data_IF_418141520859
#
_entry.id   IF_418141520859
#
_cell.length_a   1.000
_cell.length_b   1.000
_cell.length_c   1.000
_cell.angle_alpha   90.00
_cell.angle_beta   90.00
_cell.angle_gamma   90.00
#
_symmetry.space_group_name_H-M   'P 1'
#
loop_
_entity.id
_entity.type
_entity.pdbx_description
1 polymer ?
#
# COMPACT_ATOMS: atom_id res chain seq x y z
N UNK A 1 -36.71 23.01 -18.92
CA UNK A 1 -35.60 23.17 -20.38
C UNK A 1 -34.63 21.98 -19.45
N UNK A 2 -35.22 20.84 -19.55
CA UNK A 2 -34.24 19.74 -19.09
C UNK A 2 -33.03 19.46 -20.02
N UNK A 3 -31.88 20.20 -19.84
CA UNK A 3 -30.43 19.51 -20.90
C UNK A 3 -31.02 17.65 -21.34
N UNK A 4 -30.71 17.51 -22.43
CA UNK A 4 -30.23 16.09 -22.84
C UNK A 4 -28.53 15.71 -21.88
N UNK A 5 -28.61 14.59 -21.30
CA UNK A 5 -27.69 14.05 -20.62
C UNK A 5 -26.77 14.01 -22.11
N UNK A 6 -25.77 14.38 -22.51
CA UNK A 6 -24.94 13.79 -23.70
C UNK A 6 -24.81 12.05 -22.90
N UNK A 7 -25.26 11.28 -24.37
CA UNK A 7 -24.97 10.33 -24.17
C UNK A 7 -23.51 10.06 -24.39
N UNK A 8 -23.11 9.87 -23.56
CA UNK A 8 -21.58 9.12 -23.46
C UNK A 8 -21.47 7.86 -24.47
N UNK A 9 -20.67 7.96 -25.97
CA UNK A 9 -20.59 6.52 -26.34
C UNK A 9 -19.68 5.95 -26.00
N UNK A 10 -20.51 4.79 -25.21
CA UNK A 10 -19.57 3.94 -24.35
C UNK A 10 -18.84 3.22 -25.65
N UNK A 11 -17.50 2.80 -25.89
CA UNK A 11 -16.71 1.97 -27.02
C UNK A 11 -17.49 0.45 -26.56
N UNK A 12 -17.48 -0.64 -27.36
CA UNK A 12 -17.66 -1.46 -27.43
C UNK A 12 -17.44 -2.10 -26.31
N UNK A 13 -18.17 -3.05 -25.35
CA UNK A 13 -17.40 -3.45 -23.95
C UNK A 13 -17.39 -5.17 -25.06
N UNK A 14 -15.93 -5.59 -24.84
CA UNK A 14 -15.62 -6.90 -25.14
C UNK A 14 -14.65 -7.26 -23.97
N UNK A 15 -15.11 -8.50 -23.45
CA UNK A 15 -14.89 -9.31 -21.91
C UNK A 15 -14.04 -9.79 -22.08
N UNK A 16 -12.67 -9.96 -21.57
CA UNK A 16 -11.42 -11.21 -21.76
C UNK A 16 -11.17 -11.83 -20.77
N UNK A 17 -11.52 -13.56 -21.43
CA UNK A 17 -11.24 -14.92 -21.21
C UNK A 17 -9.63 -14.91 -20.96
N UNK A 18 -9.35 -16.25 -19.95
CA UNK A 18 -8.41 -16.14 -19.53
C UNK A 18 -8.67 -17.70 -19.70
N UNK A 19 -7.86 -18.08 -20.28
CA UNK A 19 -7.48 -19.62 -20.74
C UNK A 19 -7.90 -20.65 -19.35
N UNK A 20 -7.41 -20.34 -18.15
CA UNK A 20 -8.63 -20.70 -16.85
C UNK A 20 -9.75 -20.93 -16.47
N UNK A 21 -10.38 -19.85 -17.25
CA UNK A 21 -11.93 -19.95 -17.15
C UNK A 21 -12.15 -18.48 -16.34
N UNK A 22 -11.67 -17.69 -15.78
CA UNK A 22 -12.03 -16.49 -15.21
C UNK A 22 -12.33 -15.17 -16.27
N UNK A 23 -13.03 -14.60 -15.90
CA UNK A 23 -13.74 -13.49 -17.49
C UNK A 23 -12.64 -11.99 -16.14
N UNK A 24 -12.79 -10.93 -16.96
CA UNK A 24 -11.96 -10.15 -16.77
C UNK A 24 -12.43 -8.60 -17.49
N UNK A 25 -12.22 -7.23 -17.12
CA UNK A 25 -12.50 -6.20 -17.74
C UNK A 25 -11.30 -5.44 -17.32
N UNK A 26 -10.26 -4.69 -18.46
CA UNK A 26 -8.77 -3.73 -18.06
C UNK A 26 -9.40 -2.53 -18.45
N UNK A 27 -10.70 -1.95 -19.07
CA UNK A 27 -10.76 -0.97 -19.12
C UNK A 27 -11.31 -0.09 -18.11
N UNK A 28 -10.74 0.77 -17.95
CA UNK A 28 -11.57 1.79 -15.80
C UNK A 28 -12.77 2.48 -16.86
N UNK A 29 -12.70 3.28 -17.98
CA UNK A 29 -14.32 3.40 -18.45
C UNK A 29 -15.44 2.34 -17.94
N UNK A 30 -14.68 0.93 -18.61
CA UNK A 30 -15.86 0.13 -18.56
C UNK A 30 -16.38 -0.45 -17.15
N UNK A 31 -15.59 -0.14 -16.82
CA UNK A 31 -15.64 -0.43 -15.02
C UNK A 31 -16.40 0.26 -14.43
N UNK A 32 -16.19 1.84 -14.78
CA UNK A 32 -16.89 2.89 -14.10
C UNK A 32 -18.49 2.97 -14.48
N UNK A 33 -18.42 2.83 -15.89
CA UNK A 33 -20.21 2.48 -15.95
C UNK A 33 -20.69 1.18 -16.05
N UNK A 34 -20.06 0.21 -16.20
CA UNK A 34 -20.86 -1.08 -15.60
C UNK A 34 -21.34 -0.88 -13.98
N UNK A 35 -20.73 -0.50 -13.45
CA UNK A 35 -20.77 -0.05 -11.56
C UNK A 35 -22.34 1.32 -11.87
N UNK A 36 -21.79 2.00 -12.68
CA UNK A 36 -23.00 3.43 -12.59
C UNK A 36 -24.35 2.88 -13.34
N UNK A 37 -24.22 2.02 -14.58
CA UNK A 37 -25.70 1.95 -15.16
C UNK A 37 -25.82 0.68 -14.56
N UNK A 38 -25.06 -0.78 -14.59
CA UNK A 38 -25.69 -1.82 -14.64
C UNK A 38 -25.95 -2.63 -13.13
N UNK A 39 -24.76 -1.84 -12.22
CA UNK A 39 -24.82 -2.23 -10.69
C UNK A 39 -23.44 -3.24 -10.21
N UNK A 40 -22.74 -3.00 -11.91
CA UNK A 40 -21.70 -4.94 -11.92
C UNK A 40 -20.72 -4.35 -10.87
N UNK A 41 -20.20 -5.29 -10.03
CA UNK A 41 -19.30 -4.61 -8.71
C UNK A 41 -18.28 -5.62 -9.22
N UNK A 42 -18.12 -6.57 -9.78
CA UNK A 42 -17.23 -7.54 -10.00
C UNK A 42 -15.92 -8.08 -8.67
N UNK A 43 -15.28 -8.83 -8.69
CA UNK A 43 -14.32 -9.19 -7.64
C UNK A 43 -12.96 -8.58 -7.99
N UNK A 44 -12.33 -8.14 -7.09
CA UNK A 44 -11.07 -7.30 -7.50
C UNK A 44 -9.69 -8.45 -7.26
N UNK A 45 -9.44 -8.87 -7.92
CA UNK A 45 -7.90 -9.35 -8.19
C UNK A 45 -7.33 -8.86 -6.72
N UNK A 46 -7.53 -9.56 -5.66
CA UNK A 46 -6.78 -9.36 -4.24
C UNK A 46 -5.65 -10.22 -4.49
N UNK A 47 -4.20 -9.81 -4.08
CA UNK A 47 -3.22 -10.24 -3.77
C UNK A 47 -3.01 -11.55 -3.40
N UNK A 48 -4.38 -12.13 -2.59
CA UNK A 48 -4.31 -13.27 -1.80
C UNK A 48 -4.61 -14.47 -2.40
N UNK A 49 -4.24 -14.08 -3.79
CA UNK A 49 -5.00 -15.31 -4.98
C UNK A 49 -3.45 -16.22 -4.95
N UNK A 50 -1.86 -16.18 -4.81
CA UNK A 50 -1.09 -17.12 -4.44
C UNK A 50 -0.53 -17.60 -3.21
N UNK A 51 -1.85 -17.88 -1.89
CA UNK A 51 -2.05 -18.50 -0.83
C UNK A 51 -3.33 -18.08 -0.17
N UNK A 52 -4.04 -19.27 -0.86
CA UNK A 52 -5.48 -19.75 -0.47
C UNK A 52 -5.51 -20.86 0.71
N UNK A 53 -5.24 -19.68 1.92
CA UNK A 53 -6.06 -20.01 3.49
C UNK A 53 -6.29 -19.02 3.98
N UNK A 54 -7.39 -19.26 5.07
CA UNK A 54 -7.85 -18.25 5.97
C UNK A 54 -8.07 -16.71 5.99
N UNK A 55 -9.72 -17.07 6.05
CA UNK A 55 -10.66 -15.80 6.07
C UNK A 55 -10.10 -14.64 7.05
N UNK A 56 -10.65 -13.47 6.42
CA UNK A 56 -10.69 -12.45 7.33
C UNK A 56 -11.60 -11.77 6.54
N UNK A 57 -12.31 -11.46 7.85
CA UNK A 57 -13.52 -10.63 7.55
C UNK A 57 -13.31 -9.01 6.82
N UNK A 58 -14.20 -8.60 5.65
CA UNK A 58 -13.99 -7.20 5.08
C UNK A 58 -14.44 -6.51 6.53
N UNK A 59 -13.47 -5.69 6.94
CA UNK A 59 -13.50 -4.63 7.84
C UNK A 59 -14.57 -3.41 7.84
N UNK A 60 -16.03 -2.90 8.26
CA UNK A 60 -16.56 -2.32 8.25
C UNK A 60 -16.07 -1.16 8.24
N UNK A 61 -16.03 -0.32 6.89
CA UNK A 61 -15.41 1.20 6.41
C UNK A 61 -16.39 1.92 5.58
N UNK A 62 -17.45 2.55 6.60
CA UNK A 62 -17.48 3.93 6.67
C UNK A 62 -17.94 4.46 4.94
N UNK A 63 -19.16 4.75 4.42
CA UNK A 63 -19.41 5.86 3.18
C UNK A 63 -18.97 6.36 2.92
N UNK A 64 -18.92 6.57 1.46
CA UNK A 64 -19.14 7.43 -0.02
C UNK A 64 -17.60 7.97 -0.52
N UNK A 65 -16.53 6.84 -0.25
CA UNK A 65 -15.54 6.44 -1.25
C UNK A 65 -15.90 6.18 -2.74
N UNK A 66 -16.13 7.18 -3.53
CA UNK A 66 -16.16 6.80 -4.53
C UNK A 66 -14.83 5.34 -5.01
N UNK A 67 -15.68 4.31 -5.43
CA UNK A 67 -15.24 3.28 -5.41
C UNK A 67 -13.71 3.10 -6.35
N UNK A 68 -12.85 3.44 -6.17
CA UNK A 68 -11.15 3.36 -6.67
C UNK A 68 -11.51 2.48 -7.97
N UNK A 69 -11.29 2.71 -9.20
CA UNK A 69 -11.16 2.13 -10.12
C UNK A 69 -10.06 1.00 -10.27
N UNK A 70 -10.27 -0.10 -9.20
CA UNK A 70 -9.03 -1.16 -9.19
C UNK A 70 -9.38 -1.98 -10.63
N UNK A 71 -8.41 -2.21 -11.13
CA UNK A 71 -7.82 -2.86 -12.58
C UNK A 71 -7.44 -4.40 -12.37
N UNK A 72 -7.44 -5.51 -12.84
CA UNK A 72 -8.93 -5.35 -13.78
C UNK A 72 -9.70 -6.07 -13.08
N UNK A 73 -10.87 -5.46 -13.70
CA UNK A 73 -12.60 -6.11 -12.96
C UNK A 73 -12.26 -7.32 -13.07
N UNK A 74 -12.67 -8.48 -12.46
CA UNK A 74 -13.04 -9.78 -12.33
C UNK A 74 -14.37 -9.72 -12.29
N UNK A 75 -15.33 -10.67 -13.41
CA UNK A 75 -16.51 -10.82 -13.36
C UNK A 75 -16.68 -12.25 -12.66
N UNK A 76 -17.78 -12.45 -11.88
CA UNK A 76 -18.60 -13.98 -11.94
C UNK A 76 -18.79 -14.41 -13.25
N UNK A 77 -19.00 -15.93 -13.29
CA UNK A 77 -19.87 -16.71 -14.42
C UNK A 77 -21.46 -15.72 -14.20
N UNK A 78 -22.07 -15.69 -13.32
CA UNK A 78 -23.55 -14.67 -13.16
C UNK A 78 -23.60 -13.59 -14.03
N UNK A 79 -21.97 -13.08 -13.50
CA UNK A 79 -22.67 -11.30 -14.27
C UNK A 79 -22.33 -11.39 -15.87
N UNK A 80 -20.63 -12.28 -15.82
CA UNK A 80 -20.92 -12.43 -17.30
C UNK A 80 -21.82 -12.93 -18.07
N UNK A 81 -22.21 -14.26 -17.92
CA UNK A 81 -23.66 -14.47 -18.43
C UNK A 81 -24.78 -13.48 -18.28
N UNK A 82 -25.07 -12.43 -17.53
CA UNK A 82 -26.30 -11.80 -17.44
C UNK A 82 -25.37 -10.02 -18.46
N UNK A 83 -24.16 -10.05 -18.31
CA UNK A 83 -24.01 -9.05 -19.60
C UNK A 83 -23.60 -9.36 -20.64
N UNK A 84 -23.20 -10.85 -21.01
CA UNK A 84 -23.64 -11.35 -22.78
C UNK A 84 -25.40 -11.68 -22.82
N UNK A 85 -25.69 -12.12 -21.83
CA UNK A 85 -27.39 -12.02 -22.59
C UNK A 85 -28.30 -10.73 -22.66
N UNK A 86 -27.70 -9.67 -21.61
CA UNK A 86 -28.41 -8.32 -22.26
C UNK A 86 -27.73 -7.78 -22.92
N UNK A 87 -27.01 -8.12 -23.51
CA UNK A 87 -26.11 -7.57 -24.83
C UNK A 87 -25.25 -6.18 -24.33
N UNK A 88 -25.20 -6.19 -23.38
CA UNK A 88 -24.07 -5.27 -22.63
C UNK A 88 -22.57 -5.71 -23.03
N UNK A 89 -22.06 -6.64 -22.74
CA UNK A 89 -21.15 -7.30 -23.78
C UNK A 89 -21.28 -7.75 -25.21
N UNK A 90 -19.80 -7.26 -26.44
CA UNK A 90 -20.34 -7.65 -27.43
C UNK A 90 -20.19 -8.85 -27.70
N UNK A 91 -19.53 -9.29 -27.16
CA UNK A 91 -18.55 -10.58 -26.99
C UNK A 91 -17.42 -11.18 -25.83
N UNK A 92 -17.22 -11.78 -25.98
CA UNK A 92 -15.46 -12.66 -25.35
C UNK A 92 -14.51 -12.61 -26.21
N UNK A 93 -13.77 -12.09 -25.60
CA UNK A 93 -12.08 -12.00 -26.22
C UNK A 93 -11.37 -12.79 -25.88
N UNK A 94 -10.84 -13.92 -26.29
CA UNK A 94 -10.07 -14.80 -25.74
C UNK A 94 -8.70 -14.66 -25.67
N UNK A 95 -8.24 -14.17 -24.63
CA UNK A 95 -6.64 -14.17 -24.22
C UNK A 95 -5.98 -15.10 -25.11
N UNK A 96 -5.59 -15.18 -26.25
CA UNK A 96 -4.40 -16.40 -26.75
C UNK A 96 -3.23 -16.47 -25.98
N UNK A 97 -2.93 -17.10 -25.19
CA UNK A 97 -1.88 -17.50 -24.63
C UNK A 97 -0.76 -17.03 -25.32
N UNK A 98 0.37 -16.30 -25.19
CA UNK A 98 1.34 -15.86 -25.77
C UNK A 98 2.22 -17.32 -25.89
N UNK A 99 1.68 -18.45 -26.44
CA UNK A 99 2.61 -19.52 -26.58
C UNK A 99 3.72 -19.58 -27.36
N UNK A 100 4.10 -18.56 -27.84
CA UNK A 100 5.27 -18.16 -29.07
C UNK A 100 6.22 -16.65 -28.12
N UNK A 101 6.29 -17.04 -26.91
CA UNK A 101 7.56 -15.86 -26.33
C UNK A 101 8.91 -16.70 -26.58
N UNK A 102 9.13 -16.28 -28.19
CA UNK A 102 10.73 -16.50 -28.30
C UNK A 102 11.26 -16.56 -26.62
N UNK A 103 12.38 -16.95 -25.99
CA UNK A 103 12.85 -17.03 -25.22
C UNK A 103 13.77 -15.86 -25.32
N UNK A 104 14.05 -15.23 -24.02
CA UNK A 104 15.03 -13.91 -24.32
C UNK A 104 16.47 -14.28 -24.32
N UNK A 105 17.21 -13.46 -25.22
CA UNK A 105 18.52 -13.96 -25.66
C UNK A 105 19.15 -13.78 -24.82
N UNK A 106 20.04 -14.55 -24.77
CA UNK A 106 20.80 -14.86 -23.68
C UNK A 106 22.03 -13.74 -22.95
N UNK A 107 22.17 -12.71 -24.27
CA UNK A 107 22.62 -11.38 -24.07
C UNK A 107 21.71 -10.74 -22.80
N UNK A 108 20.77 -10.71 -22.85
CA UNK A 108 19.27 -9.78 -22.53
C UNK A 108 19.51 -10.38 -20.83
N UNK A 109 19.40 -11.55 -20.93
CA UNK A 109 19.61 -11.97 -19.41
C UNK A 109 20.46 -11.54 -18.66
N UNK A 110 21.91 -11.55 -19.01
CA UNK A 110 23.41 -11.13 -18.85
C UNK A 110 22.87 -9.85 -18.36
N UNK A 111 22.49 -8.86 -19.57
CA UNK A 111 22.26 -7.48 -18.91
C UNK A 111 20.84 -7.40 -17.97
N UNK A 112 20.41 -8.38 -17.64
CA UNK A 112 18.49 -8.24 -16.70
C UNK A 112 19.46 -9.09 -15.59
N UNK A 113 20.72 -9.44 -15.23
CA UNK A 113 21.00 -9.91 -13.88
C UNK A 113 22.34 -9.15 -13.28
N UNK A 114 22.61 -8.42 -14.95
CA UNK A 114 23.73 -7.11 -14.08
C UNK A 114 23.46 -6.21 -13.43
N UNK A 115 21.77 -5.45 -13.87
CA UNK A 115 21.16 -4.12 -14.11
C UNK A 115 20.50 -4.94 -12.29
N UNK A 116 19.97 -5.93 -12.10
CA UNK A 116 19.54 -6.47 -11.09
C UNK A 116 20.42 -7.03 -9.63
N UNK A 117 22.03 -7.02 -10.25
CA UNK A 117 23.01 -6.43 -9.23
C UNK A 117 23.11 -5.27 -9.10
N UNK A 118 23.21 -4.46 -9.69
CA UNK A 118 23.26 -2.99 -9.26
C UNK A 118 21.99 -2.98 -8.66
N UNK A 119 20.75 -2.83 -8.64
CA UNK A 119 20.27 -2.66 -8.26
C UNK A 119 19.59 -3.07 -6.62
N UNK A 120 20.19 -3.99 -6.69
CA UNK A 120 20.45 -4.59 -5.05
C UNK A 120 21.36 -3.75 -4.08
N UNK A 121 22.23 -3.43 -4.87
CA UNK A 121 23.50 -2.99 -4.06
C UNK A 121 23.06 -1.00 -3.96
N UNK A 122 22.25 -0.92 -4.53
CA UNK A 122 21.75 0.39 -4.70
C UNK A 122 20.86 0.59 -3.26
N UNK A 123 20.03 -0.44 -3.39
CA UNK A 123 18.40 -0.70 -2.47
C UNK A 123 19.39 -1.18 -1.11
N UNK A 124 20.34 -1.94 -1.33
CA UNK A 124 20.68 -2.24 0.39
C UNK A 124 21.85 -0.93 1.30
N UNK A 125 22.14 -0.37 0.36
CA UNK A 125 22.60 1.35 1.39
C UNK A 125 21.00 1.84 2.24
N UNK A 126 20.48 2.02 0.87
CA UNK A 126 18.79 2.53 1.44
C UNK A 126 18.24 1.82 2.68
N UNK A 127 18.26 0.47 2.49
CA UNK A 127 17.53 -0.51 3.64
C UNK A 127 18.32 0.12 4.70
N UNK A 128 19.98 -0.30 4.92
CA UNK A 128 20.54 0.22 5.56
C UNK A 128 20.24 1.67 6.59
N UNK A 129 20.37 2.77 6.12
CA UNK A 129 19.79 3.39 6.55
C UNK A 129 18.56 4.06 6.89
N UNK A 130 17.59 3.31 6.43
CA UNK A 130 15.99 3.01 6.99
C UNK A 130 16.16 1.94 8.36
N UNK A 131 16.71 1.67 8.28
CA UNK A 131 16.96 0.65 9.46
C UNK A 131 17.48 1.55 10.49
N UNK A 132 18.75 1.70 10.36
CA UNK A 132 19.63 3.10 11.80
C UNK A 132 18.53 4.18 12.03
N UNK A 133 17.81 4.65 10.74
CA UNK A 133 16.82 5.98 11.19
C UNK A 133 15.97 5.24 12.27
N UNK A 134 15.21 4.59 11.94
CA UNK A 134 13.78 3.46 12.60
C UNK A 134 14.11 2.81 14.26
N UNK A 135 16.36 2.82 14.45
CA UNK A 135 17.00 2.46 15.53
C UNK A 135 16.52 3.39 16.38
N UNK A 136 16.54 4.71 15.49
CA UNK A 136 17.21 6.13 16.41
C UNK A 136 15.69 6.49 16.68
N UNK A 137 14.97 6.32 16.15
CA UNK A 137 13.90 6.81 16.50
C UNK A 137 13.20 6.51 17.74
N UNK A 138 13.79 4.76 18.02
CA UNK A 138 13.09 4.42 18.86
C UNK A 138 13.86 5.13 20.36
N UNK A 139 15.02 5.43 20.47
CA UNK A 139 15.93 5.60 21.41
C UNK A 139 15.60 7.07 21.53
N UNK A 140 15.13 7.78 20.60
CA UNK A 140 14.22 8.96 20.58
C UNK A 140 13.15 8.85 21.63
N UNK A 141 12.12 8.11 21.37
CA UNK A 141 10.91 7.97 21.87
C UNK A 141 11.21 7.73 23.24
N UNK A 142 12.22 6.61 23.90
CA UNK A 142 12.43 6.56 25.66
C UNK A 142 13.06 7.78 25.91
N UNK A 143 13.89 8.64 25.36
CA UNK A 143 14.50 9.88 25.54
C UNK A 143 12.96 11.00 26.24
N UNK A 144 12.12 10.84 24.96
CA UNK A 144 10.83 11.29 25.39
C UNK A 144 9.95 10.71 26.79
N UNK A 145 9.96 9.63 26.76
CA UNK A 145 9.40 9.01 27.68
C UNK A 145 9.90 9.18 29.13
N UNK A 146 10.92 8.80 29.22
CA UNK A 146 12.22 9.64 30.22
C UNK A 146 12.25 10.89 30.77
N UNK A 147 11.88 11.73 29.75
CA UNK A 147 11.28 13.63 29.94
C UNK A 147 10.38 13.86 30.91
N UNK A 148 9.17 12.89 30.25
CA UNK A 148 7.91 12.85 30.54
C UNK A 148 7.66 12.33 32.16
N UNK A 149 8.44 11.24 32.24
CA UNK A 149 8.44 11.09 33.82
C UNK A 149 8.86 11.62 34.57
N UNK A 150 10.37 11.97 34.75
CA UNK A 150 10.73 13.38 35.27
C UNK A 150 9.95 14.47 35.38
N UNK A 151 9.24 15.18 34.12
CA UNK A 151 8.15 16.15 34.56
C UNK A 151 6.61 15.51 35.53
N UNK A 152 6.49 14.40 35.64
CA UNK A 152 5.09 14.18 35.93
C UNK A 152 5.77 13.61 37.84
N UNK A 153 7.17 12.70 37.82
CA UNK A 153 7.83 13.25 39.37
C UNK A 153 7.78 14.51 40.13
N UNK A 154 8.40 15.57 38.85
CA UNK A 154 8.47 16.86 39.79
C UNK A 154 7.45 17.67 40.22
N UNK A 155 6.59 17.94 39.14
CA UNK A 155 4.92 17.91 39.78
C UNK A 155 4.42 17.38 40.71
N UNK A 156 4.62 16.05 41.37
CA UNK A 156 4.28 15.67 42.90
C UNK A 156 5.13 15.93 43.48
N UNK A 157 6.20 16.13 43.57
CA UNK A 157 7.35 16.59 44.47
C UNK A 157 6.58 18.56 44.96
N UNK A 158 5.91 18.91 44.37
CA UNK A 158 5.68 19.71 44.70
C UNK A 158 4.02 20.05 45.49
N UNK A 159 3.67 18.98 45.58
CA UNK A 159 2.63 18.40 46.36
C UNK A 159 2.53 17.72 48.00
N UNK A 160 3.55 17.42 47.70
CA UNK A 160 4.43 16.51 49.41
C UNK A 160 6.16 17.09 49.32
N UNK A 161 5.52 17.85 50.56
CA UNK A 161 6.71 18.59 51.58
C UNK A 161 6.72 17.04 52.51
N UNK A 162 7.91 16.40 52.05
CA UNK A 162 8.42 15.40 53.49
C UNK A 162 9.41 14.46 52.89
N UNK A 163 10.37 14.92 53.31
CA UNK A 163 11.91 14.36 52.81
C UNK A 163 12.15 12.90 52.93
N UNK A 164 13.16 12.91 52.03
CA UNK A 164 13.89 11.61 51.83
C UNK A 164 14.92 11.69 50.84
N UNK A 165 15.98 11.09 51.15
CA UNK A 165 17.46 11.23 51.03
C UNK A 165 17.53 10.60 49.77
N UNK A 166 18.94 11.12 49.14
CA UNK A 166 20.01 10.21 48.43
C UNK A 166 19.60 9.60 46.75
N UNK A 167 19.87 9.94 45.49
CA UNK A 167 21.38 9.95 45.21
C UNK A 167 22.07 10.87 44.33
N UNK A 168 23.14 11.62 44.53
CA UNK A 168 23.61 12.18 43.75
C UNK A 168 24.07 11.63 42.09
N UNK A 169 22.95 11.11 41.22
CA UNK A 169 23.73 11.09 39.92
C UNK A 169 24.23 12.61 39.10
N UNK A 170 25.54 12.82 38.81
CA UNK A 170 26.19 13.97 38.26
C UNK A 170 25.96 13.63 37.02
N UNK A 171 24.73 12.92 36.32
CA UNK A 171 25.14 12.95 34.39
C UNK A 171 25.10 14.14 34.06
N UNK A 172 25.83 14.60 33.65
CA UNK A 172 25.97 16.35 33.30
C UNK A 172 25.39 16.50 32.05
N UNK A 173 24.58 17.72 32.26
CA UNK A 173 23.70 18.25 30.71
C UNK A 173 24.25 18.19 29.79
N UNK A 174 24.07 16.87 28.97
CA UNK A 174 24.48 16.87 27.49
C UNK A 174 23.26 17.95 26.79
N UNK A 175 23.68 19.05 26.87
CA UNK A 175 23.12 19.84 25.55
C UNK A 175 23.47 19.68 24.12
N UNK A 176 22.61 18.68 23.29
CA UNK A 176 22.41 18.39 22.14
C UNK A 176 22.05 19.08 21.12
N UNK A 177 22.39 20.21 20.81
CA UNK A 177 22.01 21.78 19.82
C UNK A 177 21.69 20.75 18.60
N UNK A 178 20.44 21.57 17.37
CA UNK A 178 19.88 20.69 16.40
C UNK A 178 21.02 20.40 15.53
N UNK A 179 21.81 20.32 15.39
CA UNK A 179 23.18 19.62 14.83
C UNK A 179 24.25 18.66 14.88
N UNK A 180 23.94 18.12 16.22
CA UNK A 180 24.77 16.85 16.23
C UNK A 180 26.01 16.85 17.16
N UNK A 181 26.74 18.55 17.16
CA UNK A 181 27.86 18.06 17.60
C UNK A 181 28.13 18.59 19.30
N UNK A 182 29.05 17.52 19.70
CA UNK A 182 29.10 17.24 21.09
C UNK A 182 30.19 18.10 21.80
N UNK A 183 30.15 19.16 23.02
CA UNK A 183 30.63 19.71 23.52
C UNK A 183 30.95 19.45 24.39
N UNK A 184 32.20 19.31 24.95
CA UNK A 184 32.67 18.48 26.73
C UNK A 184 32.84 19.97 27.41
N UNK A 185 32.65 20.35 28.47
CA UNK A 185 32.93 21.31 28.86
C UNK A 185 33.82 20.40 30.11
N UNK A 186 34.98 20.87 30.19
CA UNK A 186 35.36 20.34 30.96
C UNK A 186 35.72 21.41 32.10
N UNK A 187 35.46 21.25 33.34
CA UNK A 187 35.86 22.19 34.79
C UNK A 187 37.39 21.75 35.49
#
# INVERSE_FOLDING_TARGET
MSEPYASEEVDDLYLQMSPWGDFFVWTSRHVQWLRRQHRIFGRLLSQKGILSSSSVTPAKTTLAAIPSVRLPLCLSLEETSLLLYQRIAKGLDIVTPLTDLQPPLVSDLFLYDEALATHFEEVAEVYQAQKRQKMLSYYGEMLAGKRKRRTRHAGRHLSNTEAVDKEEEKEGDIQVDEFGKFQLLSV
#
